data_IF_626661860483
#
_entry.id   IF_626661860483
#
_cell.length_a   1.000
_cell.length_b   1.000
_cell.length_c   1.000
_cell.angle_alpha   90.00
_cell.angle_beta   90.00
_cell.angle_gamma   90.00
#
_symmetry.space_group_name_H-M   'P 1'
#
loop_
_entity.id
_entity.type
_entity.pdbx_description
1 polymer ?
#
# COMPACT_ATOMS: atom_id res chain seq x y z
N UNK A 1 -4.32 -8.74 -0.48
CA UNK A 1 -5.36 -9.24 -1.06
C UNK A 1 -6.55 -9.66 0.04
N UNK A 2 -5.96 -10.19 0.76
CA UNK A 2 -7.37 -10.51 2.28
C UNK A 2 -7.60 -9.30 2.56
N UNK A 3 -7.32 -7.85 3.15
CA UNK A 3 -7.42 -6.78 3.70
C UNK A 3 -8.39 -5.99 3.10
N UNK A 4 -7.70 -5.89 1.48
CA UNK A 4 -8.32 -5.55 0.02
C UNK A 4 -9.89 -6.31 0.00
N UNK A 5 -9.72 -7.42 -0.32
CA UNK A 5 -11.22 -8.31 -0.57
C UNK A 5 -11.99 -7.56 0.35
N UNK A 6 -11.58 -8.03 1.84
CA UNK A 6 -12.63 -7.57 2.94
C UNK A 6 -13.16 -5.99 3.15
N UNK A 7 -12.20 -5.39 2.62
CA UNK A 7 -12.38 -3.83 2.37
C UNK A 7 -13.61 -3.58 1.21
N UNK A 8 -14.01 -4.74 0.06
CA UNK A 8 -14.70 -4.39 -1.25
C UNK A 8 -14.22 -4.08 -2.41
N UNK A 9 -12.83 -4.12 -1.99
CA UNK A 9 -12.13 -3.89 -3.46
C UNK A 9 -11.97 -4.89 -3.95
N UNK A 10 -12.06 -4.67 -5.76
CA UNK A 10 -11.91 -6.25 -6.26
C UNK A 10 -11.18 -6.27 -7.01
N UNK A 11 -10.41 -5.06 -7.43
CA UNK A 11 -9.03 -4.93 -8.25
C UNK A 11 -7.30 -4.33 -7.27
N UNK A 12 -6.42 -5.20 -7.42
CA UNK A 12 -5.54 -5.14 -6.51
C UNK A 12 -3.91 -5.58 -7.50
N UNK A 13 -2.85 -4.06 -7.71
CA UNK A 13 -1.91 -4.12 -8.63
C UNK A 13 -0.84 -4.21 -7.62
N UNK A 14 0.15 -5.09 -8.31
CA UNK A 14 1.65 -5.03 -8.13
C UNK A 14 2.39 -4.82 -8.93
N UNK A 15 3.86 -5.01 -8.79
CA UNK A 15 4.96 -5.08 -10.16
C UNK A 15 4.35 -6.40 -10.63
N UNK A 16 4.74 -7.60 -10.07
CA UNK A 16 4.46 -9.08 -9.77
C UNK A 16 4.12 -9.57 -8.81
N UNK A 17 3.22 -10.76 -9.07
CA UNK A 17 3.18 -11.90 -7.81
C UNK A 17 4.14 -13.01 -7.44
N UNK A 18 3.96 -13.45 -6.46
CA UNK A 18 5.09 -14.57 -6.15
C UNK A 18 4.20 -15.89 -6.65
N UNK A 19 5.05 -16.99 -7.11
CA UNK A 19 5.00 -17.87 -7.73
C UNK A 19 5.27 -19.37 -7.27
N UNK A 20 5.70 -20.21 -7.90
CA UNK A 20 6.26 -21.73 -7.89
C UNK A 20 7.93 -21.38 -8.24
N UNK A 21 8.93 -21.10 -7.03
CA UNK A 21 10.37 -21.01 -7.18
C UNK A 21 10.70 -22.12 -8.13
N UNK A 22 12.14 -22.11 -8.89
CA UNK A 22 12.61 -23.11 -9.66
C UNK A 22 13.42 -24.00 -8.72
N UNK A 23 13.32 -25.20 -8.87
CA UNK A 23 13.67 -26.46 -7.94
C UNK A 23 12.38 -26.75 -6.97
N UNK A 24 11.07 -25.98 -7.43
CA UNK A 24 9.81 -26.07 -6.20
C UNK A 24 9.38 -27.46 -6.38
N UNK A 25 9.68 -28.42 -7.36
CA UNK A 25 9.02 -29.85 -7.17
C UNK A 25 9.47 -30.33 -5.95
N UNK A 26 10.97 -30.29 -5.95
CA UNK A 26 12.00 -30.44 -4.61
C UNK A 26 12.10 -30.09 -3.55
N UNK A 27 12.06 -28.72 -3.86
CA UNK A 27 12.04 -27.84 -2.40
C UNK A 27 11.17 -27.65 -1.73
N UNK A 28 9.64 -27.47 -2.62
CA UNK A 28 8.40 -26.95 -2.17
C UNK A 28 7.90 -25.78 -1.66
N UNK A 29 8.83 -24.73 -2.18
CA UNK A 29 9.36 -23.23 -1.87
C UNK A 29 8.43 -23.03 -3.17
N UNK A 30 7.41 -22.75 -2.50
CA UNK A 30 5.99 -22.40 -3.38
C UNK A 30 5.53 -21.14 -2.17
N UNK A 31 5.51 -19.70 -3.21
CA UNK A 31 4.83 -18.59 -2.77
C UNK A 31 3.28 -18.75 -1.65
N UNK A 32 2.71 -17.69 -0.82
CA UNK A 32 1.61 -18.30 -0.21
C UNK A 32 0.59 -17.34 -1.12
N UNK A 33 1.35 -16.98 -2.02
CA UNK A 33 -0.02 -15.59 -3.30
C UNK A 33 -0.59 -16.67 -3.97
N UNK A 34 -0.18 -17.63 -4.42
CA UNK A 34 -1.12 -19.12 -5.14
C UNK A 34 -2.07 -19.00 -4.53
N UNK A 35 -1.77 -19.79 -3.44
CA UNK A 35 -2.84 -20.47 -2.26
C UNK A 35 -3.61 -18.99 -2.04
N UNK A 36 -3.06 -17.54 -1.85
CA UNK A 36 -4.34 -16.63 -1.50
C UNK A 36 -5.16 -16.48 -2.58
N UNK A 37 -4.76 -16.62 -3.88
CA UNK A 37 -5.28 -15.88 -5.55
C UNK A 37 -6.27 -17.50 -5.21
N UNK A 38 -6.29 -18.61 -4.82
CA UNK A 38 -7.02 -19.19 -4.74
C UNK A 38 -8.51 -19.51 -4.09
N UNK A 39 -8.01 -18.63 -3.00
CA UNK A 39 -9.11 -18.50 -1.93
C UNK A 39 -9.78 -17.14 -1.77
N UNK A 40 -8.99 -16.32 -2.15
CA UNK A 40 -9.91 -14.94 -2.07
C UNK A 40 -10.19 -14.10 -3.19
N UNK A 41 -11.57 -14.05 -3.55
CA UNK A 41 -12.06 -13.24 -4.69
C UNK A 41 -11.77 -11.91 -5.29
N UNK A 42 -10.55 -11.60 -5.66
CA UNK A 42 -10.35 -10.19 -6.20
C UNK A 42 -9.18 -10.61 -7.18
N UNK A 43 -9.19 -9.56 -8.24
CA UNK A 43 -8.71 -9.68 -9.65
C UNK A 43 -7.06 -8.91 -9.26
N UNK A 44 -5.63 -9.63 -9.15
CA UNK A 44 -4.60 -8.85 -9.35
C UNK A 44 -4.08 -8.93 -10.83
N UNK A 45 -3.66 -7.38 -10.47
CA UNK A 45 -2.97 -7.06 -11.72
C UNK A 45 -1.34 -6.89 -11.74
N UNK A 46 -0.90 -7.97 -12.45
CA UNK A 46 0.72 -7.54 -12.75
C UNK A 46 1.79 -7.62 -13.51
N UNK A 47 2.53 -7.56 -13.84
CA UNK A 47 3.42 -8.28 -14.89
C UNK A 47 3.92 -9.60 -15.41
N UNK A 48 3.17 -10.34 -14.63
CA UNK A 48 3.02 -11.93 -14.79
C UNK A 48 3.40 -12.09 -12.93
N UNK A 49 4.50 -12.80 -13.22
CA UNK A 49 5.39 -13.73 -11.73
C UNK A 49 6.71 -13.09 -11.94
N UNK A 50 7.20 -12.92 -10.92
CA UNK A 50 8.34 -12.09 -10.80
C UNK A 50 9.93 -13.39 -11.45
N UNK A 51 10.52 -12.72 -12.11
CA UNK A 51 11.46 -13.16 -13.15
C UNK A 51 12.58 -13.89 -12.24
N UNK A 52 12.38 -14.09 -11.09
CA UNK A 52 13.25 -15.62 -10.22
C UNK A 52 12.72 -16.77 -10.49
N UNK A 53 11.65 -16.73 -10.86
CA UNK A 53 10.80 -17.87 -10.32
C UNK A 53 10.49 -18.96 -11.80
N UNK A 54 9.67 -19.91 -11.32
CA UNK A 54 9.25 -20.64 -12.59
C UNK A 54 7.92 -20.36 -12.90
N UNK A 55 7.69 -19.92 -14.12
CA UNK A 55 6.23 -19.36 -15.06
C UNK A 55 5.77 -20.97 -15.28
N UNK A 56 6.05 -21.91 -15.74
CA UNK A 56 5.20 -23.42 -16.09
C UNK A 56 4.60 -24.00 -14.63
N UNK A 57 6.03 -23.84 -13.71
CA UNK A 57 5.08 -24.66 -12.56
C UNK A 57 4.38 -23.96 -11.51
N UNK A 58 4.56 -22.06 -12.09
CA UNK A 58 3.51 -21.29 -11.49
C UNK A 58 1.82 -21.32 -12.22
N UNK A 59 1.90 -21.61 -13.42
CA UNK A 59 0.88 -21.47 -14.27
C UNK A 59 -0.19 -22.96 -13.72
N UNK A 60 0.41 -23.78 -13.88
CA UNK A 60 0.39 -25.25 -13.23
C UNK A 60 -0.32 -25.29 -12.12
N UNK A 61 0.58 -24.57 -10.86
CA UNK A 61 -0.27 -24.34 -9.80
C UNK A 61 -1.34 -23.52 -9.32
N UNK A 62 -1.67 -22.29 -10.43
CA UNK A 62 -2.92 -21.64 -10.44
C UNK A 62 -3.97 -22.20 -11.10
N UNK A 63 -4.00 -23.08 -12.35
CA UNK A 63 -5.38 -24.25 -12.61
C UNK A 63 -5.26 -25.02 -11.39
N UNK A 64 -4.71 -25.56 -10.97
CA UNK A 64 -4.76 -26.46 -9.68
C UNK A 64 -5.59 -25.76 -8.61
N UNK A 65 -5.08 -24.65 -8.67
CA UNK A 65 -6.34 -23.76 -7.19
C UNK A 65 -7.61 -23.02 -7.87
N UNK A 66 -7.83 -23.32 -9.30
CA UNK A 66 -8.34 -22.96 -10.02
C UNK A 66 -9.08 -20.99 -10.17
N UNK A 67 -7.80 -20.31 -10.51
CA UNK A 67 -7.43 -19.32 -10.34
C UNK A 67 -7.69 -19.04 -12.18
N UNK A 68 -8.39 -17.96 -12.89
CA UNK A 68 -8.15 -17.46 -13.43
C UNK A 68 -7.10 -16.76 -14.13
N UNK A 69 -6.25 -16.73 -15.24
CA UNK A 69 -5.19 -16.41 -15.52
C UNK A 69 -5.30 -16.10 -16.75
N UNK A 70 -5.35 -14.67 -17.14
CA UNK A 70 -5.45 -14.54 -18.32
C UNK A 70 -4.58 -12.62 -18.56
N UNK A 71 -4.08 -12.52 -19.75
CA UNK A 71 -2.90 -11.98 -20.45
C UNK A 71 -3.85 -10.82 -20.67
N UNK A 72 -3.65 -9.29 -20.34
CA UNK A 72 -3.95 -8.19 -21.00
C UNK A 72 -3.35 -7.98 -22.52
N UNK A 73 -3.90 -7.53 -23.23
CA UNK A 73 -4.17 -7.09 -24.59
C UNK A 73 -4.01 -8.33 -25.56
N UNK A 74 -3.70 -7.88 -26.94
CA UNK A 74 -4.25 -9.14 -28.04
C UNK A 74 -3.03 -10.36 -28.12
N UNK A 75 -2.75 -10.37 -27.15
CA UNK A 75 -1.67 -11.78 -27.67
C UNK A 75 -2.03 -12.55 -25.96
N UNK A 76 -1.31 -13.74 -26.47
CA UNK A 76 -1.99 -15.31 -25.39
C UNK A 76 -0.28 -15.00 -24.51
N UNK A 77 0.69 -14.73 -24.71
CA UNK A 77 1.84 -14.84 -24.43
C UNK A 77 1.90 -14.22 -23.00
N UNK A 78 2.08 -14.86 -21.62
CA UNK A 78 2.14 -14.70 -20.73
C UNK A 78 3.63 -13.70 -20.45
N UNK A 79 3.77 -12.27 -19.78
CA UNK A 79 4.80 -11.95 -19.64
C UNK A 79 5.39 -12.62 -18.59
N UNK A 80 7.11 -12.70 -18.83
CA UNK A 80 7.71 -12.84 -17.53
C UNK A 80 8.16 -11.45 -17.09
N UNK A 81 7.64 -10.77 -16.38
CA UNK A 81 7.83 -9.58 -15.69
C UNK A 81 8.88 -8.54 -16.50
N UNK A 82 9.67 -8.56 -16.81
CA UNK A 82 10.83 -7.75 -17.63
C UNK A 82 10.67 -7.83 -18.94
N UNK A 83 10.33 -9.06 -19.65
CA UNK A 83 9.92 -9.31 -20.97
C UNK A 83 8.70 -9.64 -21.20
N UNK A 84 7.95 -8.82 -22.38
CA UNK A 84 6.38 -9.06 -22.51
C UNK A 84 6.20 -10.87 -23.33
N UNK A 85 7.22 -11.48 -23.32
CA UNK A 85 7.49 -12.90 -23.64
C UNK A 85 8.07 -13.82 -22.46
N UNK A 86 7.53 -14.81 -22.03
CA UNK A 86 8.48 -15.95 -21.33
C UNK A 86 8.42 -16.93 -21.82
N UNK A 87 8.00 -17.71 -23.44
CA UNK A 87 7.79 -18.79 -24.18
C UNK A 87 6.31 -19.97 -23.47
N UNK A 88 5.65 -19.18 -22.67
CA UNK A 88 4.49 -19.73 -21.84
C UNK A 88 3.43 -19.09 -22.37
N UNK A 89 2.06 -19.49 -22.52
CA UNK A 89 0.89 -18.51 -22.76
C UNK A 89 -0.06 -18.93 -21.11
N UNK A 90 -0.66 -17.74 -21.09
CA UNK A 90 -2.19 -17.87 -20.68
C UNK A 90 -2.83 -18.66 -21.24
N UNK A 91 -3.84 -19.15 -20.28
CA UNK A 91 -4.90 -20.02 -20.70
C UNK A 91 -6.20 -18.86 -21.35
N UNK A 92 -6.48 -17.58 -21.13
CA UNK A 92 -7.14 -16.82 -21.46
C UNK A 92 -6.40 -15.39 -22.25
N UNK A 93 -6.81 -14.78 -22.80
CA UNK A 93 -6.48 -12.97 -22.92
C UNK A 93 -7.91 -12.24 -22.90
N UNK A 94 -7.51 -10.33 -22.98
CA UNK A 94 -8.55 -9.92 -22.82
C UNK A 94 -8.06 -8.52 -23.44
N UNK A 95 -8.66 -7.75 -24.61
CA UNK A 95 -8.11 -6.32 -25.10
C UNK A 95 -8.07 -5.61 -24.07
N UNK A 96 -8.49 -4.87 -23.55
CA UNK A 96 -8.76 -3.87 -22.65
C UNK A 96 -9.72 -4.37 -21.70
N UNK A 97 -10.02 -3.00 -21.06
CA UNK A 97 -10.17 -2.60 -19.64
C UNK A 97 -11.58 -2.78 -19.55
N UNK A 98 -12.88 -3.26 -20.19
CA UNK A 98 -13.92 -3.29 -20.40
C UNK A 98 -13.84 -4.74 -20.53
N UNK A 99 -12.99 -6.02 -21.20
CA UNK A 99 -13.20 -6.96 -21.28
C UNK A 99 -12.94 -7.84 -20.01
N UNK A 100 -11.67 -6.99 -19.63
CA UNK A 100 -10.60 -7.29 -17.92
C UNK A 100 -12.17 -7.20 -16.79
N UNK A 101 -12.87 -6.11 -16.95
CA UNK A 101 -13.94 -5.66 -15.72
C UNK A 101 -15.04 -7.04 -16.57
N UNK A 102 -15.58 -7.09 -17.31
CA UNK A 102 -16.02 -8.11 -17.80
C UNK A 102 -15.92 -9.31 -16.95
N UNK A 103 -14.77 -10.02 -17.09
CA UNK A 103 -14.12 -11.22 -16.85
C UNK A 103 -14.95 -10.97 -15.05
N UNK A 104 -13.83 -10.02 -14.35
CA UNK A 104 -13.77 -9.80 -13.43
C UNK A 104 -15.72 -10.18 -12.37
N UNK A 105 -16.52 -9.05 -13.20
CA UNK A 105 -17.83 -9.16 -12.81
C UNK A 105 -18.38 -10.61 -12.99
N UNK A 106 -18.29 -11.25 -13.70
CA UNK A 106 -18.52 -13.02 -14.34
C UNK A 106 -17.98 -13.48 -13.28
N UNK A 107 -16.88 -13.36 -12.86
CA UNK A 107 -16.26 -13.85 -11.32
C UNK A 107 -17.11 -13.74 -10.43
N UNK A 108 -17.59 -12.00 -9.99
CA UNK A 108 -17.80 -12.13 -8.67
C UNK A 108 -19.86 -12.61 -9.10
N UNK A 109 -20.16 -12.38 -10.35
CA UNK A 109 -21.83 -12.74 -10.22
C UNK A 109 -21.99 -14.72 -10.15
N UNK A 110 -20.65 -15.21 -10.64
CA UNK A 110 -21.09 -16.47 -10.23
C UNK A 110 -20.83 -17.25 -9.06
N UNK A 111 -20.11 -16.27 -8.21
CA UNK A 111 -19.80 -16.54 -6.63
C UNK A 111 -18.86 -16.98 -6.38
N UNK A 112 -17.59 -17.19 -7.09
CA UNK A 112 -16.63 -18.16 -7.46
C UNK A 112 -15.52 -17.66 -6.13
N UNK A 113 -14.94 -18.30 -5.45
CA UNK A 113 -13.92 -17.82 -4.57
C UNK A 113 -12.43 -17.63 -4.35
N UNK A 114 -12.41 -18.14 -5.86
CA UNK A 114 -11.26 -18.08 -6.71
C UNK A 114 -11.19 -16.69 -6.90
N UNK A 115 -9.59 -15.96 -6.88
CA UNK A 115 -9.03 -14.76 -7.92
C UNK A 115 -8.93 -15.05 -9.22
N UNK A 116 -8.45 -13.77 -9.56
CA UNK A 116 -7.69 -13.53 -11.01
C UNK A 116 -6.71 -13.16 -10.81
N UNK A 117 -5.66 -13.72 -12.22
CA UNK A 117 -4.30 -12.79 -12.18
C UNK A 117 -4.68 -12.45 -14.02
N UNK A 118 -4.68 -10.55 -13.94
CA UNK A 118 -4.94 -10.40 -15.43
C UNK A 118 -3.04 -10.03 -15.35
N UNK A 119 -2.12 -10.47 -16.11
CA UNK A 119 -0.73 -10.27 -16.72
C UNK A 119 -0.74 -9.07 -17.17
N UNK A 120 -0.36 -8.04 -17.31
CA UNK A 120 -0.17 -7.05 -17.97
C UNK A 120 1.69 -7.11 -18.60
N UNK A 121 2.01 -7.47 -19.93
CA UNK A 121 2.95 -7.00 -20.47
C UNK A 121 3.88 -5.67 -20.01
N UNK A 122 4.78 -5.51 -19.77
CA UNK A 122 5.67 -4.42 -19.41
C UNK A 122 5.49 -3.65 -20.97
N UNK A 123 5.63 -1.99 -20.65
CA UNK A 123 5.68 -1.04 -21.78
C UNK A 123 6.78 -1.62 -23.36
N UNK A 124 6.21 -1.49 -24.51
CA UNK A 124 6.59 -1.58 -25.69
C UNK A 124 8.06 -0.65 -25.66
N UNK A 125 8.38 0.76 -25.25
CA UNK A 125 9.11 1.62 -24.74
C UNK A 125 10.55 0.60 -23.95
N UNK A 126 9.95 -0.12 -23.06
CA UNK A 126 10.90 -0.80 -22.06
C UNK A 126 11.42 -2.19 -22.32
N UNK A 127 10.60 -2.68 -23.48
CA UNK A 127 10.32 -4.13 -24.06
C UNK A 127 11.68 -5.29 -24.27
N UNK A 128 12.89 -4.28 -24.68
CA UNK A 128 13.96 -4.46 -25.31
C UNK A 128 14.97 -4.38 -24.17
N UNK A 129 15.39 -3.65 -23.30
CA UNK A 129 16.02 -3.70 -21.79
C UNK A 129 15.62 -4.32 -21.26
N UNK A 130 13.91 -5.25 -21.06
CA UNK A 130 13.13 -6.06 -20.56
C UNK A 130 13.98 -7.28 -20.60
N UNK A 131 14.35 -7.50 -22.44
CA UNK A 131 14.63 -8.79 -22.76
C UNK A 131 16.03 -9.04 -22.27
N UNK A 132 16.89 -8.00 -22.16
CA UNK A 132 18.28 -7.89 -21.81
C UNK A 132 17.96 -8.32 -20.34
N UNK A 133 17.43 -7.55 -19.45
CA UNK A 133 17.58 -8.36 -18.18
C UNK A 133 17.01 -9.10 -17.67
N UNK A 134 15.92 -10.20 -18.56
CA UNK A 134 15.66 -11.38 -18.61
C UNK A 134 16.71 -12.36 -18.94
N UNK A 135 17.39 -12.28 -20.14
CA UNK A 135 18.80 -13.23 -20.16
C UNK A 135 19.66 -12.95 -19.14
N UNK A 136 19.71 -11.71 -18.51
CA UNK A 136 20.93 -11.54 -17.17
C UNK A 136 20.36 -12.69 -16.38
N UNK A 137 19.57 -12.32 -16.20
CA UNK A 137 18.48 -13.09 -14.86
C UNK A 137 18.83 -14.67 -15.37
N UNK A 138 18.52 -15.20 -16.08
CA UNK A 138 18.39 -16.62 -16.97
C UNK A 138 20.02 -17.25 -16.41
N UNK A 139 20.80 -16.40 -16.72
CA UNK A 139 22.40 -16.61 -16.70
C UNK A 139 23.04 -16.56 -15.23
N UNK A 140 22.54 -15.58 -14.30
CA UNK A 140 23.07 -15.64 -13.14
C UNK A 140 21.73 -17.10 -12.34
N UNK A 141 20.75 -17.25 -12.81
CA UNK A 141 20.23 -18.66 -11.89
C UNK A 141 21.33 -20.13 -12.92
N UNK A 142 21.80 -19.37 -13.58
CA UNK A 142 22.61 -21.25 -14.00
C UNK A 142 23.89 -21.01 -13.33
N UNK A 143 24.30 -19.71 -13.19
CA UNK A 143 25.26 -19.54 -11.87
C UNK A 143 25.12 -20.08 -10.74
N UNK A 144 23.62 -19.83 -10.43
CA UNK A 144 23.58 -20.00 -8.97
C UNK A 144 23.60 -21.53 -8.87
N UNK A 145 23.19 -21.89 -9.91
CA UNK A 145 22.77 -23.61 -9.87
C UNK A 145 24.35 -24.08 -9.93
N UNK A 146 25.40 -24.22 -10.73
CA UNK A 146 26.46 -24.29 -11.29
C UNK A 146 26.95 -24.37 -9.59
N UNK A 147 27.16 -23.01 -8.66
CA UNK A 147 28.00 -22.93 -7.68
C UNK A 147 26.84 -23.39 -6.48
N UNK A 148 25.95 -24.32 -6.64
CA UNK A 148 24.87 -24.81 -5.47
C UNK A 148 24.13 -23.74 -4.84
N UNK A 149 24.19 -22.37 -4.96
CA UNK A 149 23.01 -21.22 -4.35
C UNK A 149 22.23 -21.47 -4.55
N UNK A 150 21.27 -21.28 -3.21
CA UNK A 150 19.72 -21.86 -2.82
C UNK A 150 18.99 -21.19 -1.83
N UNK A 151 17.90 -21.33 -1.88
CA UNK A 151 17.26 -20.88 -0.78
C UNK A 151 17.23 -19.84 -0.80
N UNK A 152 17.55 -18.75 0.44
CA UNK A 152 17.16 -17.49 0.99
C UNK A 152 18.40 -17.20 0.34
N UNK A 153 19.69 -17.20 0.14
CA UNK A 153 20.42 -16.89 -0.32
C UNK A 153 20.31 -16.66 -2.19
N UNK A 154 19.52 -17.49 -3.02
CA UNK A 154 19.62 -17.67 -4.27
C UNK A 154 19.27 -15.72 -4.89
N UNK A 155 17.86 -15.24 -3.98
CA UNK A 155 17.63 -14.28 -4.75
C UNK A 155 18.67 -12.95 -4.31
N UNK A 156 19.24 -12.60 -3.28
CA UNK A 156 20.04 -11.96 -3.34
C UNK A 156 21.44 -12.15 -4.17
N UNK A 157 21.85 -13.33 -4.72
CA UNK A 157 23.08 -13.54 -5.78
C UNK A 157 22.57 -13.27 -6.91
N UNK A 158 21.15 -13.64 -7.39
CA UNK A 158 20.68 -13.05 -9.09
C UNK A 158 20.78 -12.00 -8.87
N UNK A 159 20.18 -10.70 -7.33
CA UNK A 159 19.66 -9.57 -8.06
C UNK A 159 21.26 -8.65 -7.99
N UNK A 160 22.43 -9.49 -7.14
CA UNK A 160 23.57 -8.60 -7.28
C UNK A 160 24.13 -8.93 -8.82
N UNK A 161 24.24 -10.06 -9.40
CA UNK A 161 24.34 -10.29 -11.09
C UNK A 161 24.17 -9.61 -11.91
N UNK A 162 22.62 -9.98 -11.45
CA UNK A 162 21.60 -8.95 -12.51
C UNK A 162 22.25 -7.45 -12.89
N UNK A 163 22.23 -6.88 -11.11
CA UNK A 163 22.57 -5.43 -11.57
C UNK A 163 23.76 -5.47 -12.22
N UNK A 164 25.00 -6.02 -11.88
CA UNK A 164 26.24 -6.14 -12.46
C UNK A 164 26.01 -5.79 -13.91
N UNK A 165 25.05 -7.32 -14.83
CA UNK A 165 25.33 -7.06 -16.23
C UNK A 165 24.42 -6.25 -16.81
N UNK A 166 23.26 -5.61 -16.13
CA UNK A 166 22.25 -4.28 -16.82
C UNK A 166 22.73 -3.25 -16.45
N UNK A 167 23.68 -2.85 -15.36
CA UNK A 167 24.07 -1.49 -14.95
C UNK A 167 23.09 -0.70 -14.80
N UNK A 168 22.11 -0.79 -13.79
CA UNK A 168 21.06 -0.29 -13.26
C UNK A 168 20.05 0.01 -14.23
N UNK A 169 19.86 -0.52 -15.39
CA UNK A 169 18.87 -0.63 -16.38
C UNK A 169 17.59 -1.30 -15.21
N UNK A 170 17.35 -2.22 -14.75
CA UNK A 170 16.33 -3.31 -14.16
C UNK A 170 15.51 -2.47 -13.31
N UNK A 171 16.72 -1.44 -12.83
CA UNK A 171 15.26 -0.47 -11.59
C UNK A 171 14.51 0.41 -12.68
N UNK A 172 15.33 1.05 -13.84
CA UNK A 172 13.51 1.85 -14.57
C UNK A 172 12.54 1.16 -15.09
N UNK A 173 13.17 -0.27 -15.92
CA UNK A 173 11.92 -1.32 -16.00
C UNK A 173 10.93 -1.61 -15.36
N UNK A 174 11.63 -1.60 -13.68
CA UNK A 174 10.77 -2.24 -12.42
C UNK A 174 9.86 -0.78 -12.64
N UNK A 175 10.28 0.01 -12.41
CA UNK A 175 9.34 1.37 -12.15
C UNK A 175 8.48 1.58 -13.41
N UNK A 176 9.03 1.47 -14.37
CA UNK A 176 8.39 1.43 -15.95
C UNK A 176 6.78 0.19 -15.69
N UNK A 177 7.01 -0.57 -15.40
CA UNK A 177 6.11 -2.15 -15.18
C UNK A 177 5.07 -1.65 -14.20
N UNK A 178 5.50 -1.14 -13.10
CA UNK A 178 4.61 -0.79 -11.82
C UNK A 178 3.59 0.38 -12.44
N UNK A 179 4.32 1.13 -12.68
CA UNK A 179 3.61 2.30 -13.02
C UNK A 179 1.85 1.93 -14.59
N UNK A 180 2.63 1.34 -15.44
CA UNK A 180 2.12 0.34 -16.02
C UNK A 180 0.85 -0.52 -15.86
N UNK A 181 1.17 -1.32 -14.76
CA UNK A 181 -0.17 -2.15 -14.00
C UNK A 181 -0.83 -1.22 -13.53
N UNK A 182 -0.34 -0.26 -12.84
CA UNK A 182 -1.33 1.13 -12.10
C UNK A 182 -2.01 1.28 -12.43
N UNK A 183 -1.52 2.21 -14.15
CA UNK A 183 -2.37 2.90 -15.09
C UNK A 183 -3.74 1.57 -15.71
N UNK A 184 -3.04 0.00 -15.80
CA UNK A 184 -4.12 -0.51 -16.40
C UNK A 184 -5.41 -1.01 -15.35
N UNK A 185 -4.73 -1.51 -14.02
CA UNK A 185 -5.65 -1.37 -13.35
C UNK A 185 -6.75 -0.77 -12.65
N UNK A 186 -6.30 0.62 -12.89
CA UNK A 186 -7.22 1.42 -12.65
C UNK A 186 -8.35 1.94 -13.62
N UNK A 187 -7.78 1.35 -14.76
CA UNK A 187 -9.10 1.70 -15.84
C UNK A 187 -10.00 0.46 -15.97
N UNK A 188 -9.31 -0.89 -15.33
CA UNK A 188 -10.42 -1.53 -15.16
C UNK A 188 -11.10 -1.62 -14.36
N UNK A 189 -10.85 -0.83 -12.39
CA UNK A 189 -11.34 -0.42 -11.78
C UNK A 189 -12.41 0.48 -11.73
N UNK A 190 -12.13 1.58 -12.67
CA UNK A 190 -13.00 2.50 -13.18
C UNK A 190 -14.47 1.47 -14.66
N UNK A 191 -13.86 0.95 -15.02
CA UNK A 191 -14.85 -0.15 -16.20
C UNK A 191 -15.95 -1.19 -15.21
N UNK A 192 -15.04 -1.47 -14.12
CA UNK A 192 -16.47 -2.54 -13.23
C UNK A 192 -17.17 -1.99 -12.34
N UNK A 193 -16.27 -0.50 -12.26
CA UNK A 193 -17.15 0.43 -11.36
C UNK A 193 -18.89 0.54 -11.94
N UNK A 194 -18.43 1.42 -13.09
CA UNK A 194 -19.63 1.77 -14.33
C UNK A 194 -20.14 0.56 -14.38
N UNK A 195 -19.96 -0.63 -14.94
CA UNK A 195 -20.75 -1.91 -15.01
C UNK A 195 -21.41 -2.68 -13.52
N UNK A 196 -20.97 -2.22 -12.38
CA UNK A 196 -21.50 -2.38 -11.30
C UNK A 196 -22.87 -1.71 -10.97
N UNK A 197 -22.25 -0.27 -11.41
CA UNK A 197 -23.52 0.74 -11.48
C UNK A 197 -24.97 0.27 -11.81
N UNK A 198 -24.36 0.00 -13.08
CA UNK A 198 -26.02 -0.19 -14.48
C UNK A 198 -26.29 -1.11 -14.23
N UNK A 199 -25.91 -2.43 -13.35
CA UNK A 199 -26.70 -3.31 -12.92
C UNK A 199 -27.91 -3.10 -11.35
N UNK A 200 -27.40 -1.80 -10.90
CA UNK A 200 -28.43 -1.31 -9.56
C UNK A 200 -28.94 -0.82 -9.98
N UNK A 201 -29.33 -0.50 -10.89
CA UNK A 201 -30.68 0.63 -12.04
C UNK A 201 -31.86 0.38 -12.67
N UNK A 202 -32.33 -0.80 -12.11
CA UNK A 202 -34.05 -1.08 -12.01
C UNK A 202 -34.81 0.61 -11.01
N UNK A 203 -35.60 1.31 -11.95
CA UNK A 203 -36.16 1.69 -11.16
C UNK A 203 -37.39 1.34 -10.61
N UNK A 204 -37.49 0.80 -9.25
CA UNK A 204 -38.43 0.42 -8.77
C UNK A 204 -39.14 1.77 -7.86
N UNK A 205 -40.07 2.71 -8.78
CA UNK A 205 -41.02 3.72 -8.30
C UNK A 205 -42.32 3.07 -7.61
N UNK A 206 -41.49 3.10 -5.83
CA UNK A 206 -42.11 2.84 -4.91
C UNK A 206 -41.12 2.72 -3.52
N UNK A 207 -40.69 3.81 -3.28
CA UNK A 207 -40.75 4.14 -1.33
C UNK A 207 -39.90 5.16 -1.56
N UNK A 208 -40.08 6.17 -2.02
CA UNK A 208 -40.06 7.51 -1.18
C UNK A 208 -39.83 7.29 0.36
N UNK A 209 -39.21 6.60 0.89
CA UNK A 209 -38.77 6.11 2.66
C UNK A 209 -37.26 7.40 2.03
N UNK A 210 -37.42 8.59 3.32
CA UNK A 210 -36.22 9.92 3.49
C UNK A 210 -35.37 8.63 4.32
N UNK A 211 -34.43 8.13 3.65
CA UNK A 211 -33.31 7.57 4.68
C UNK A 211 -32.54 9.19 4.50
N UNK A 212 -32.62 9.87 5.11
CA UNK A 212 -31.78 10.55 6.23
C UNK A 212 -30.23 9.15 6.38
N UNK A 213 -29.89 9.09 5.50
CA UNK A 213 -28.78 8.04 6.02
C UNK A 213 -27.44 8.91 7.06
N UNK A 214 -27.75 9.44 8.52
CA UNK A 214 -26.95 9.83 9.06
C UNK A 214 -25.18 9.31 8.28
N UNK A 215 -24.83 9.67 7.72
CA UNK A 215 -23.56 10.08 6.97
C UNK A 215 -22.24 9.48 7.99
N UNK A 216 -22.21 8.14 8.48
CA UNK A 216 -21.26 7.81 9.48
C UNK A 216 -20.12 8.78 9.34
N UNK A 217 -20.04 9.56 10.45
CA UNK A 217 -18.90 10.63 10.36
C UNK A 217 -17.95 10.20 11.21
N UNK A 218 -16.23 9.49 10.23
CA UNK A 218 -15.38 9.10 11.07
C UNK A 218 -14.56 10.47 11.46
N UNK A 219 -14.11 10.27 12.52
CA UNK A 219 -13.07 11.60 12.96
C UNK A 219 -11.76 11.09 12.80
N UNK A 220 -10.79 11.44 12.43
CA UNK A 220 -9.46 11.30 12.54
C UNK A 220 -8.74 12.50 12.74
N UNK A 221 -7.61 12.04 13.91
CA UNK A 221 -6.98 12.70 14.67
C UNK A 221 -5.71 12.70 14.46
N UNK A 222 -4.43 13.47 13.98
CA UNK A 222 -3.54 13.31 13.72
C UNK A 222 -2.86 14.25 13.29
N UNK A 223 -1.55 14.35 12.91
CA UNK A 223 -0.74 15.20 12.06
C UNK A 223 -1.04 15.30 10.39
N UNK A 224 -0.54 16.28 10.53
CA UNK A 224 -0.43 16.81 8.93
C UNK A 224 1.34 17.23 8.73
N UNK A 225 1.84 17.12 7.15
CA UNK A 225 2.87 17.03 7.00
C UNK A 225 3.39 17.80 5.61
N UNK A 226 4.54 18.81 5.81
CA UNK A 226 5.12 18.79 4.13
C UNK A 226 6.65 18.35 4.03
N UNK A 227 6.17 17.37 3.58
CA UNK A 227 7.58 16.56 3.27
C UNK A 227 8.72 16.83 1.66
N UNK A 228 9.67 16.70 2.17
CA UNK A 228 10.56 17.12 1.10
C UNK A 228 11.62 15.74 1.31
N UNK A 229 11.29 15.45 -0.29
CA UNK A 229 12.28 14.25 -0.80
C UNK A 229 13.30 14.80 -1.27
N UNK A 230 14.76 14.66 -0.82
CA UNK A 230 15.87 15.28 -1.27
C UNK A 230 16.64 13.87 -2.02
N UNK A 231 16.94 13.35 -3.14
CA UNK A 231 17.62 12.46 -3.49
C UNK A 231 19.31 12.89 -4.07
N UNK A 232 20.38 12.62 -3.79
CA UNK A 232 21.39 12.88 -3.97
C UNK A 232 21.81 12.29 -5.50
N UNK A 233 22.80 12.81 -6.18
CA UNK A 233 23.19 11.78 -7.72
C UNK A 233 24.90 11.07 -7.50
N UNK A 234 24.73 10.84 -6.01
CA UNK A 234 26.33 10.22 -5.46
C UNK A 234 25.53 9.68 -4.03
N UNK A 235 26.21 8.55 -3.48
CA UNK A 235 26.04 7.93 -2.74
C UNK A 235 26.37 8.43 -1.45
N UNK A 236 27.74 9.20 -1.37
CA UNK A 236 28.52 10.24 -0.14
C UNK A 236 28.15 11.33 -0.41
N UNK A 237 27.22 11.74 0.65
CA UNK A 237 26.19 12.88 0.81
C UNK A 237 26.92 13.75 1.88
N UNK A 238 27.63 13.42 3.07
CA UNK A 238 28.11 14.18 3.90
C UNK A 238 29.06 15.27 3.53
N UNK A 239 28.80 16.07 3.95
CA UNK A 239 30.16 17.45 4.79
C UNK A 239 30.19 18.41 3.56
N UNK A 240 29.47 18.27 2.20
CA UNK A 240 29.36 18.74 0.96
C UNK A 240 28.06 19.04 0.50
N UNK A 241 27.97 20.41 -0.48
CA UNK A 241 26.96 20.52 -1.11
C UNK A 241 27.16 19.49 -2.72
N UNK A 242 25.60 19.00 -2.66
CA UNK A 242 25.44 17.58 -3.34
C UNK A 242 24.70 17.66 -4.47
N UNK A 243 25.27 17.67 -6.02
CA UNK A 243 24.33 17.78 -6.80
C UNK A 243 22.34 16.48 -6.56
N UNK A 244 21.98 17.24 -6.87
CA UNK A 244 20.38 16.22 -6.48
C UNK A 244 19.11 16.87 -7.30
N UNK A 245 17.75 16.36 -6.62
CA UNK A 245 16.91 16.76 -6.99
C UNK A 245 15.80 16.52 -5.41
N UNK A 246 15.01 17.63 -5.64
CA UNK A 246 13.73 18.15 -4.30
C UNK A 246 12.50 17.49 -4.86
N UNK A 247 12.37 16.79 -4.30
CA UNK A 247 10.52 16.66 -4.85
C UNK A 247 9.77 17.08 -3.03
N UNK A 248 8.55 17.84 -3.12
CA UNK A 248 8.00 17.94 -2.24
C UNK A 248 6.44 17.25 -2.43
N UNK A 249 5.99 16.46 -1.69
CA UNK A 249 4.65 16.10 -1.58
C UNK A 249 4.20 16.71 -0.04
N UNK A 250 3.05 16.04 0.79
CA UNK A 250 2.01 16.84 1.65
C UNK A 250 1.67 15.03 2.28
N UNK A 251 2.23 15.49 3.42
CA UNK A 251 2.21 13.90 4.07
C UNK A 251 1.53 14.31 5.88
N UNK A 252 1.90 13.00 6.35
CA UNK A 252 1.32 12.92 7.70
C UNK A 252 0.33 11.64 8.06
N UNK A 253 0.38 10.93 8.95
CA UNK A 253 -0.54 9.82 8.88
C UNK A 253 -1.87 9.97 9.55
N UNK A 254 -2.54 10.76 10.02
CA UNK A 254 -3.11 11.65 10.30
C UNK A 254 -4.03 12.31 8.83
N UNK A 255 -3.00 12.67 8.27
CA UNK A 255 -3.71 13.35 7.05
C UNK A 255 -3.66 12.47 5.75
N UNK A 256 -2.84 11.42 5.66
CA UNK A 256 -3.19 10.19 5.02
C UNK A 256 -4.56 9.20 5.21
N UNK A 257 -5.01 8.70 6.32
CA UNK A 257 -5.90 7.98 6.59
C UNK A 257 -6.96 9.04 6.62
N UNK A 258 -7.27 10.45 6.51
CA UNK A 258 -8.35 11.29 6.35
C UNK A 258 -8.09 11.45 4.99
N UNK A 259 -7.67 11.83 4.30
CA UNK A 259 -7.79 11.55 2.85
C UNK A 259 -8.38 10.45 2.21
N UNK A 260 -7.70 9.49 2.25
CA UNK A 260 -7.38 7.92 2.10
C UNK A 260 -9.57 7.94 2.00
N UNK A 261 -10.06 8.13 3.45
CA UNK A 261 -11.55 7.93 3.45
C UNK A 261 -11.79 8.87 2.82
N UNK A 262 -11.55 10.46 2.54
CA UNK A 262 -12.00 11.45 1.60
C UNK A 262 -12.33 11.04 0.21
N UNK A 263 -11.16 10.12 -0.40
CA UNK A 263 -11.44 9.67 -1.55
C UNK A 263 -12.20 8.38 -2.27
N UNK A 264 -12.14 7.45 -0.54
CA UNK A 264 -13.46 6.22 -0.88
C UNK A 264 -14.73 7.03 -0.75
N UNK A 265 -15.09 8.14 -0.99
CA UNK A 265 -16.41 9.24 -1.06
C UNK A 265 -16.95 9.07 0.48
N UNK A 266 -16.20 8.89 1.60
CA UNK A 266 -16.70 9.40 3.08
C UNK A 266 -16.30 11.12 3.13
N UNK A 267 -16.65 11.47 4.23
CA UNK A 267 -16.37 12.99 4.87
C UNK A 267 -15.96 13.00 6.23
N UNK A 268 -14.85 12.40 6.62
CA UNK A 268 -14.11 12.31 8.00
C UNK A 268 -13.89 13.82 8.04
N UNK A 269 -14.28 13.97 9.90
CA UNK A 269 -14.08 15.51 10.39
C UNK A 269 -12.28 15.38 10.56
N UNK A 270 -11.66 15.72 9.98
CA UNK A 270 -10.13 16.00 10.56
C UNK A 270 -9.95 16.69 11.13
N UNK A 271 -9.20 16.42 12.53
CA UNK A 271 -8.53 17.49 13.39
C UNK A 271 -7.02 17.06 13.47
N UNK A 272 -6.39 18.76 13.41
CA UNK A 272 -4.97 18.53 13.49
C UNK A 272 -4.63 19.99 13.97
N UNK A 273 -3.47 20.41 13.67
CA UNK A 273 -2.98 21.53 13.39
C UNK A 273 -1.68 22.01 12.66
N UNK A 274 -1.77 23.66 12.24
CA UNK A 274 -0.79 23.89 11.34
C UNK A 274 -0.70 25.19 11.22
N UNK A 275 0.65 25.64 10.97
CA UNK A 275 0.59 27.31 11.28
C UNK A 275 0.63 28.16 10.21
N UNK A 276 1.16 29.23 10.47
CA UNK A 276 0.26 30.44 9.59
C UNK A 276 1.75 30.98 8.06
N UNK A 277 1.97 29.50 8.00
CA UNK A 277 3.59 30.26 7.26
C UNK A 277 2.86 29.35 5.70
N UNK A 278 3.56 29.90 4.45
CA UNK A 278 3.33 29.11 3.04
C UNK A 278 3.23 27.54 2.83
N UNK A 279 3.52 26.96 3.90
CA UNK A 279 3.38 25.68 3.88
C UNK A 279 2.07 25.26 3.90
N UNK A 280 1.37 26.06 5.62
CA UNK A 280 0.22 25.76 5.43
C UNK A 280 -0.82 25.87 4.24
N UNK A 281 -0.76 27.26 3.54
CA UNK A 281 -1.88 27.69 2.63
C UNK A 281 -1.58 26.33 1.23
N UNK A 282 0.10 25.50 0.74
CA UNK A 282 -0.35 24.62 0.38
C UNK A 282 -0.57 23.50 0.83
N UNK A 283 -1.02 23.01 2.15
CA UNK A 283 -1.57 21.79 2.26
C UNK A 283 -3.11 22.38 2.26
N UNK A 284 -3.60 23.09 2.55
CA UNK A 284 -4.59 23.31 2.19
C UNK A 284 -5.59 23.46 1.10
N UNK A 285 -4.94 23.89 0.15
CA UNK A 285 -5.51 23.76 -0.92
C UNK A 285 -5.06 22.16 -1.76
N UNK A 286 -3.69 21.44 -1.47
CA UNK A 286 -3.80 19.87 -1.83
C UNK A 286 -5.16 19.15 -1.01
N UNK A 287 -5.47 19.34 0.52
CA UNK A 287 -6.51 19.11 0.91
C UNK A 287 -7.78 19.99 0.76
N UNK A 288 -8.14 20.03 -0.21
CA UNK A 288 -9.42 21.21 -0.53
C UNK A 288 -11.07 20.26 -0.44
N UNK A 289 -10.32 18.68 -0.52
CA UNK A 289 -11.51 18.12 -0.95
C UNK A 289 -11.46 17.30 0.54
N UNK A 290 -10.76 17.46 1.42
CA UNK A 290 -11.22 16.89 2.75
C UNK A 290 -11.72 17.36 3.63
N UNK A 291 -12.31 17.39 4.78
CA UNK A 291 -13.23 18.50 5.51
C UNK A 291 -12.02 18.50 7.09
N UNK A 292 -11.31 19.51 6.54
CA UNK A 292 -10.69 20.49 7.34
C UNK A 292 -10.86 21.41 8.17
N UNK A 293 -12.19 21.41 8.71
CA UNK A 293 -13.48 22.18 9.53
C UNK A 293 -12.26 21.87 10.90
N UNK A 294 -11.67 21.07 11.38
CA UNK A 294 -10.90 20.97 12.45
C UNK A 294 -9.55 20.72 12.90
N UNK A 295 -9.30 21.40 11.35
CA UNK A 295 -7.63 21.60 11.50
C UNK A 295 -7.16 23.70 11.75
N UNK A 296 -6.58 23.44 12.94
CA UNK A 296 -6.18 24.86 13.72
C UNK A 296 -5.21 25.33 12.96
N UNK A 297 -5.43 26.63 12.83
CA UNK A 297 -3.88 27.41 12.07
C UNK A 297 -3.83 28.58 12.95
N UNK A 298 -2.10 28.33 13.72
CA UNK A 298 -1.75 28.50 15.13
C UNK A 298 -0.61 29.38 14.28
N UNK A 299 -0.61 30.97 14.61
CA UNK A 299 -0.16 32.09 14.42
C UNK A 299 1.32 31.66 14.95
N UNK A 300 1.75 31.42 15.93
CA UNK A 300 3.09 31.63 16.33
C UNK A 300 4.09 30.06 16.39
N UNK A 301 3.18 29.48 15.50
CA UNK A 301 4.00 27.71 14.79
C UNK A 301 4.42 27.85 13.54
N UNK A 302 4.64 26.77 12.84
CA UNK A 302 5.27 26.07 11.53
C UNK A 302 4.32 24.88 11.46
N UNK A 303 4.29 25.25 10.44
CA UNK A 303 3.85 23.81 9.68
C UNK A 303 4.56 22.78 10.06
N UNK A 304 4.15 21.94 10.13
CA UNK A 304 5.24 20.76 10.23
C UNK A 304 5.98 19.67 8.77
N UNK A 305 7.19 20.22 9.48
CA UNK A 305 7.83 19.39 8.18
C UNK A 305 8.87 18.35 8.21
N UNK A 306 8.93 17.52 7.14
CA UNK A 306 9.72 16.07 7.06
C UNK A 306 10.91 16.11 5.92
N UNK A 307 12.14 16.09 6.56
CA UNK A 307 13.30 16.14 4.92
C UNK A 307 13.56 14.51 4.91
N UNK A 308 13.58 14.12 4.19
CA UNK A 308 14.09 12.66 3.56
C UNK A 308 15.40 12.96 2.95
N UNK A 309 17.11 13.01 3.24
CA UNK A 309 17.72 12.75 2.05
C UNK A 309 17.80 11.21 2.06
N UNK A 310 18.07 10.84 0.44
CA UNK A 310 18.08 9.65 -0.02
C UNK A 310 19.19 9.68 -1.06
N UNK A 311 19.84 8.27 -0.84
CA UNK A 311 21.88 8.41 -1.72
C UNK A 311 21.11 8.28 -3.15
N UNK A 312 21.97 8.15 -4.54
CA UNK A 312 21.87 7.55 -5.65
C UNK A 312 21.24 6.09 -6.00
N UNK A 313 21.75 5.21 -4.95
CA UNK A 313 21.14 3.85 -4.54
C UNK A 313 19.59 3.76 -3.94
N UNK A 314 19.39 4.72 -3.36
CA UNK A 314 17.99 4.50 -2.51
C UNK A 314 17.52 4.76 -1.50
N UNK A 315 18.96 4.59 -0.32
CA UNK A 315 19.12 4.15 0.45
C UNK A 315 18.66 6.05 1.32
N UNK A 316 18.02 5.43 2.62
CA UNK A 316 17.58 6.63 3.69
C UNK A 316 19.02 6.99 4.39
N UNK A 317 19.80 8.29 4.26
CA UNK A 317 20.89 8.72 4.43
C UNK A 317 20.52 9.33 5.93
N UNK A 318 19.52 10.62 5.55
CA UNK A 318 18.70 11.17 6.94
C UNK A 318 18.08 11.47 6.95
N UNK A 319 16.72 11.15 7.83
CA UNK A 319 15.50 11.93 8.45
C UNK A 319 15.46 12.92 9.30
N UNK A 320 15.11 14.35 8.65
CA UNK A 320 14.80 15.33 10.02
C UNK A 320 13.11 15.68 9.73
N UNK A 321 12.75 15.87 11.01
CA UNK A 321 11.17 16.14 11.19
C UNK A 321 11.12 17.40 12.18
N UNK A 322 11.00 18.28 11.67
CA UNK A 322 10.47 19.74 12.34
C UNK A 322 8.73 19.63 12.78
N UNK A 323 8.41 18.61 13.54
CA UNK A 323 6.73 18.45 13.69
C UNK A 323 6.58 18.17 15.18
N UNK A 324 6.98 19.47 16.07
CA UNK A 324 6.75 20.19 17.29
C UNK A 324 5.09 20.79 17.42
N UNK A 325 4.59 20.98 16.01
CA UNK A 325 3.63 21.47 16.21
C UNK A 325 2.04 20.29 16.16
N UNK A 326 2.65 19.48 16.09
CA UNK A 326 1.64 17.95 16.14
C UNK A 326 0.92 18.45 17.99
N UNK A 327 2.18 18.65 18.83
CA UNK A 327 1.78 19.09 20.64
C UNK A 327 0.64 19.51 20.14
N UNK A 328 0.41 20.12 19.45
CA UNK A 328 -0.38 21.67 19.65
C UNK A 328 -2.09 21.21 19.54
N UNK A 329 -2.17 19.32 18.71
CA UNK A 329 -3.15 19.35 18.96
C UNK A 329 -3.52 18.53 20.07
N UNK A 330 -4.21 19.22 21.40
CA UNK A 330 -4.30 18.88 22.61
C UNK A 330 -5.67 18.30 22.91
N UNK A 331 -5.61 17.95 24.35
CA UNK A 331 -6.96 17.23 25.01
C UNK A 331 -8.01 18.70 24.75
N UNK A 332 -7.88 20.16 25.04
CA UNK A 332 -8.27 20.76 24.90
C UNK A 332 -8.85 21.12 23.97
N UNK A 333 -8.06 21.27 22.59
CA UNK A 333 -8.45 21.44 21.47
C UNK A 333 -9.43 20.61 20.75
N UNK A 334 -9.40 19.31 21.21
CA UNK A 334 -9.88 18.35 20.78
C UNK A 334 -11.13 17.85 21.32
N UNK A 335 -11.17 18.52 22.27
CA UNK A 335 -12.49 18.54 23.38
C UNK A 335 -13.79 18.92 22.85
N UNK A 336 -13.20 20.50 22.09
CA UNK A 336 -14.45 20.86 21.59
C UNK A 336 -15.10 20.56 20.67
N UNK A 337 -14.71 19.14 20.19
CA UNK A 337 -15.35 18.39 19.26
C UNK A 337 -15.96 17.10 19.51
N UNK A 338 -16.37 17.25 21.11
CA UNK A 338 -16.80 16.20 21.77
C UNK A 338 -18.01 15.48 21.15
N UNK A 339 -19.06 16.25 20.87
CA UNK A 339 -20.24 16.01 20.12
C UNK A 339 -20.13 15.35 18.84
N UNK A 340 -19.19 15.75 18.54
CA UNK A 340 -18.67 15.00 16.74
C UNK A 340 -18.15 13.49 17.31
N UNK A 341 -17.42 13.69 18.11
CA UNK A 341 -16.43 12.07 18.80
C UNK A 341 -17.54 10.73 18.87
N UNK A 342 -18.35 11.57 19.53
CA UNK A 342 -19.37 10.82 20.50
C UNK A 342 -20.21 10.06 19.51
N UNK A 343 -20.44 11.20 18.46
CA UNK A 343 -21.57 10.64 17.06
C UNK A 343 -20.75 10.34 16.24
N UNK A 344 -19.49 9.94 16.49
CA UNK A 344 -18.57 8.78 15.50
C UNK A 344 -18.99 7.25 14.94
N UNK A 345 -18.95 7.10 13.66
CA UNK A 345 -18.95 5.43 13.71
C UNK A 345 -17.57 4.74 13.52
N UNK A 346 -16.60 5.66 13.67
CA UNK A 346 -14.91 5.44 14.05
C UNK A 346 -14.09 6.39 14.29
N UNK A 347 -13.30 6.66 15.74
CA UNK A 347 -12.11 7.51 15.37
C UNK A 347 -10.63 7.10 15.02
N UNK A 348 -10.20 7.41 14.45
CA UNK A 348 -8.73 7.35 14.02
C UNK A 348 -7.80 8.26 14.72
N UNK A 349 -6.72 7.55 15.11
CA UNK A 349 -5.29 8.37 15.72
C UNK A 349 -4.15 8.12 15.74
N UNK A 350 -3.30 9.24 15.09
CA UNK A 350 -2.34 9.23 14.42
C UNK A 350 -1.18 9.38 16.10
N UNK A 351 0.10 8.18 15.47
CA UNK A 351 0.91 7.99 17.03
C UNK A 351 1.87 9.44 17.45
N UNK A 352 1.74 10.33 16.58
CA UNK A 352 2.39 11.52 16.79
C UNK A 352 1.47 12.57 17.47
N UNK A 353 0.41 12.62 18.04
CA UNK A 353 -0.41 13.06 18.46
C UNK A 353 0.06 12.98 20.09
N UNK A 354 -0.33 14.11 21.28
CA UNK A 354 -0.12 13.98 22.83
C UNK A 354 -0.58 12.70 23.62
N UNK A 355 -0.15 12.10 24.68
CA UNK A 355 -0.48 11.25 25.25
C UNK A 355 -1.40 11.16 25.45
N UNK A 356 -1.83 12.69 26.16
CA UNK A 356 -3.12 13.52 26.79
C UNK A 356 -3.97 12.99 25.51
N UNK A 357 -3.73 13.70 24.43
CA UNK A 357 -5.09 13.71 23.84
C UNK A 357 -5.45 12.06 23.28
N UNK A 358 -4.35 11.45 23.08
CA UNK A 358 -5.02 9.42 23.03
C UNK A 358 -5.97 9.58 24.15
N UNK A 359 -5.19 9.51 25.34
CA UNK A 359 -6.12 9.05 26.42
C UNK A 359 -7.22 9.81 26.61
N UNK A 360 -7.33 11.01 26.45
CA UNK A 360 -8.95 11.65 26.06
C UNK A 360 -9.88 11.04 24.83
N UNK A 361 -9.49 10.71 23.81
CA UNK A 361 -10.17 10.21 22.49
C UNK A 361 -10.41 9.07 22.99
N UNK A 362 -9.52 7.98 23.55
CA UNK A 362 -9.70 6.66 24.70
C UNK A 362 -11.45 6.58 25.71
N UNK A 363 -11.09 7.80 26.43
CA UNK A 363 -12.01 7.51 27.26
C UNK A 363 -13.09 8.32 27.02
N UNK A 364 -13.41 9.06 25.54
CA UNK A 364 -14.67 9.13 24.82
C UNK A 364 -15.28 8.23 24.43
N UNK A 365 -14.52 7.60 23.46
CA UNK A 365 -15.00 6.13 22.88
C UNK A 365 -15.59 5.34 23.69
N UNK A 366 -14.34 5.16 24.61
CA UNK A 366 -15.20 4.04 25.42
C UNK A 366 -16.92 4.11 26.30
N UNK A 367 -16.69 5.54 26.55
CA UNK A 367 -18.24 6.17 27.06
C UNK A 367 -19.31 5.70 26.08
N UNK A 368 -18.72 5.98 24.99
CA UNK A 368 -20.04 6.27 23.83
C UNK A 368 -20.02 4.36 23.04
N UNK A 369 -19.02 3.86 23.51
CA UNK A 369 -18.88 2.84 22.82
C UNK A 369 -18.61 2.73 21.39
N UNK A 370 -17.86 4.01 20.89
CA UNK A 370 -17.35 4.01 19.82
C UNK A 370 -15.81 3.25 19.18
N UNK A 371 -15.61 2.19 18.34
CA UNK A 371 -14.36 2.05 18.08
C UNK A 371 -13.29 2.64 17.89
N UNK A 372 -11.84 2.35 17.97
CA UNK A 372 -10.82 3.47 18.05
C UNK A 372 -9.55 2.24 16.91
N UNK A 373 -9.61 3.20 15.71
CA UNK A 373 -7.99 2.76 14.83
C UNK A 373 -7.17 3.51 15.63
N UNK A 374 -5.79 2.82 15.67
CA UNK A 374 -4.67 3.50 16.20
C UNK A 374 -3.73 3.26 15.17
N UNK A 375 -3.15 4.19 14.11
CA UNK A 375 -2.07 4.43 13.56
C UNK A 375 -0.85 4.62 14.30
N UNK A 376 0.46 3.29 14.64
CA UNK A 376 2.05 3.89 14.36
C UNK A 376 2.57 4.63 13.95
N UNK A 377 3.23 5.37 14.15
CA UNK A 377 4.17 6.16 12.83
C UNK A 377 5.55 5.69 13.36
N UNK A 378 6.32 5.31 14.42
CA UNK A 378 7.71 4.47 14.73
C UNK A 378 7.55 3.78 15.99
N UNK A 379 8.84 3.17 16.73
CA UNK A 379 8.40 2.30 17.81
C UNK A 379 7.93 2.94 19.32
N UNK A 380 8.89 4.20 19.35
CA UNK A 380 8.49 5.39 20.20
C UNK A 380 7.04 5.49 20.51
N UNK A 381 6.55 6.02 19.24
CA UNK A 381 4.79 6.13 19.22
C UNK A 381 4.22 5.18 19.45
N UNK A 382 4.61 3.79 18.48
CA UNK A 382 4.02 2.88 19.16
C UNK A 382 3.46 2.29 20.75
N UNK A 383 3.92 2.75 21.23
CA UNK A 383 3.75 2.34 23.07
C UNK A 383 3.27 3.38 23.40
N UNK A 384 2.73 4.27 23.18
CA UNK A 384 2.04 5.51 23.97
C UNK A 384 0.54 4.86 24.01
N UNK A 385 -0.36 4.38 23.43
CA UNK A 385 -1.40 4.03 24.41
C UNK A 385 -1.93 2.94 25.40
N UNK A 386 -0.05 1.84 25.30
CA UNK A 386 -0.60 1.30 25.79
C UNK A 386 0.73 1.33 27.52
N UNK A 387 1.06 3.03 27.51
CA UNK A 387 1.48 3.29 28.80
C UNK A 387 0.15 3.91 29.36
N UNK A 388 -0.90 3.69 29.27
CA UNK A 388 -1.92 3.58 29.99
C UNK A 388 -3.06 2.33 29.78
N UNK A 389 -4.28 2.41 30.72
CA UNK A 389 -5.19 1.46 30.29
C UNK A 389 -6.10 2.19 29.02
N UNK A 390 -5.79 3.08 28.17
CA UNK A 390 -5.85 3.37 26.86
C UNK A 390 -6.26 2.38 25.76
N UNK A 391 -5.33 1.68 25.39
CA UNK A 391 -4.99 0.83 24.82
C UNK A 391 -6.24 -0.58 24.75
N UNK A 392 -7.51 -0.72 25.90
CA UNK A 392 -8.24 -1.26 26.24
C UNK A 392 -9.47 -0.74 25.52
N UNK A 393 -9.54 0.52 24.72
CA UNK A 393 -10.87 1.05 24.17
C UNK A 393 -9.72 1.03 22.54
N UNK A 394 -8.80 0.55 21.80
CA UNK A 394 -8.41 0.11 20.77
C UNK A 394 -8.91 -1.17 20.23
N UNK A 395 -9.81 -0.75 19.22
CA UNK A 395 -10.44 -2.08 17.94
C UNK A 395 -9.50 -2.85 17.03
N UNK A 396 -8.71 -1.60 16.66
CA UNK A 396 -7.96 -1.48 15.46
C UNK A 396 -6.25 -0.82 15.80
N UNK A 397 -5.28 -1.69 15.01
CA UNK A 397 -4.12 -0.91 14.79
C UNK A 397 -3.29 -1.54 13.87
N UNK A 398 -2.43 -1.07 12.93
CA UNK A 398 -1.88 -1.42 11.90
C UNK A 398 0.09 -1.47 11.95
N UNK A 399 0.24 -1.84 13.03
CA UNK A 399 1.81 -1.90 13.62
C UNK A 399 3.18 -3.02 12.30
N UNK A 400 4.14 -2.06 11.63
CA UNK A 400 5.14 -3.26 11.28
C UNK A 400 5.41 -3.95 12.85
N UNK A 401 6.45 -5.11 12.12
CA UNK A 401 6.92 -5.70 13.08
C UNK A 401 7.74 -5.07 14.30
N UNK A 402 8.62 -4.45 14.04
CA UNK A 402 9.39 -3.56 15.07
C UNK A 402 8.37 -3.14 16.44
N UNK A 403 7.06 -2.09 15.16
CA UNK A 403 6.42 -1.14 16.80
C UNK A 403 5.43 -2.69 16.83
N UNK A 404 4.75 -3.61 16.81
CA UNK A 404 4.36 -4.96 17.21
C UNK A 404 5.11 -5.39 18.35
N UNK A 405 6.20 -5.78 18.12
CA UNK A 405 7.47 -6.01 19.49
C UNK A 405 7.71 -4.97 19.68
N UNK A 406 7.45 -3.76 20.20
CA UNK A 406 7.76 -2.66 21.05
C UNK A 406 5.65 -3.02 21.83
N UNK A 407 5.05 -2.61 21.32
CA UNK A 407 3.49 -3.07 21.99
C UNK A 407 3.79 -4.42 23.11
N UNK A 408 4.14 -5.26 22.49
CA UNK A 408 4.10 -6.43 23.25
C UNK A 408 4.95 -6.13 24.75
N UNK A 409 6.17 -5.58 24.14
CA UNK A 409 7.35 -5.34 25.70
C UNK A 409 6.23 -3.98 26.37
N UNK A 410 5.93 -3.19 26.00
CA UNK A 410 4.86 -2.28 26.68
C UNK A 410 4.05 -2.95 27.49
N UNK A 411 3.25 -3.87 26.73
CA UNK A 411 2.26 -4.69 27.94
C UNK A 411 3.33 -6.27 29.00
N UNK A 412 4.48 -6.01 28.65
CA UNK A 412 5.15 -7.24 29.13
C UNK A 412 5.29 -8.37 28.95
N UNK A 413 4.18 -8.66 27.68
CA UNK A 413 4.32 -10.04 26.68
C UNK A 413 5.35 -10.63 26.08
N UNK A 414 5.95 -11.58 26.07
CA UNK A 414 7.15 -12.08 25.23
C UNK A 414 6.18 -12.34 23.52
N UNK A 415 7.17 -11.48 22.83
CA UNK A 415 7.77 -11.61 21.29
C UNK A 415 7.00 -12.85 21.09
N UNK A 416 6.08 -13.98 20.40
CA UNK A 416 6.88 -15.12 20.06
C UNK A 416 7.95 -15.46 18.85
N UNK A 417 8.78 -15.94 19.07
CA UNK A 417 10.43 -16.53 17.62
C UNK A 417 9.59 -16.96 17.07
N UNK A 418 9.38 -16.09 15.75
CA UNK A 418 8.80 -16.85 14.36
C UNK A 418 7.25 -16.56 14.30
N UNK A 419 6.72 -15.25 14.86
CA UNK A 419 5.67 -14.14 14.26
C UNK A 419 6.17 -13.75 12.69
N UNK A 420 6.31 -14.24 11.52
CA UNK A 420 5.93 -14.22 10.19
C UNK A 420 4.71 -13.63 9.80
N UNK A 421 4.44 -12.70 10.63
CA UNK A 421 3.08 -11.78 10.43
C UNK A 421 3.32 -11.23 8.91
N UNK A 422 2.63 -11.77 8.11
CA UNK A 422 2.37 -10.23 6.58
C UNK A 422 2.07 -9.22 7.08
N UNK A 423 3.10 -8.24 7.12
CA UNK A 423 2.64 -6.97 6.77
C UNK A 423 3.46 -6.10 6.02
N UNK A 424 2.87 -5.91 5.13
CA UNK A 424 3.27 -5.07 3.94
C UNK A 424 4.06 -4.36 4.19
N UNK A 425 5.93 -4.73 3.93
CA UNK A 425 6.58 -3.78 4.34
C UNK A 425 7.64 -5.12 2.36
N UNK A 426 7.35 -3.39 1.70
CA UNK A 426 8.27 -3.84 0.20
C UNK A 426 7.44 -2.77 -0.26
N UNK A 427 7.37 -1.30 -0.14
CA UNK A 427 7.34 -0.67 -0.85
C UNK A 427 8.37 0.47 -1.21
N UNK A 428 9.40 0.70 -0.36
CA UNK A 428 10.69 1.43 -0.33
C UNK A 428 11.79 0.96 -0.84
N UNK A 429 11.85 -0.48 -0.82
CA UNK A 429 13.52 -0.93 -1.01
C UNK A 429 13.40 -1.46 -2.50
N UNK A 430 13.10 -1.56 -3.28
CA UNK A 430 13.54 -2.46 -4.85
C UNK A 430 12.73 -1.63 -5.89
#
# INVERSE_FOLDING_TARGET
MIAAHRAGIHVFVTGGVGGVHRDGENSMDISADLTELGRTPIAVVSAGVKSILDIGRTLEYLETQGVCVATFGTSMNFPAFFSPQSGFTSPYHVNNAEEAADLIAGNLSLGLQSGLLLAVPIPKEHAAAGEQIENAIQAALAEANVKGIRGRDLTPFVLQKVNELTRGKSLQANIALIHNNARVGSQIACALSKRMQKKTWTPCVTCLVTITLALSSQVVIGGVNVDFIAKGKTDKLFGQTNPGSVCQSFGGVGKNLADSLSRMGQRPLFISAIGTDSHSDAVLNYCRHMNTSGVAVLKEQRTATYCAVITESGDLSLGLGDMDIHQQITEQYVSQFEEKLSAASLMCLDGNIPISTINYVCSVAKKHAVPVWYEPTDCDKACKPFLSDSWKALAYTSPNLAELCTMNKALGLLTPAGIILIIMHKLLSD
#
